data_IF_721714504145
#
_entry.id   IF_721714504145
#
_cell.length_a   1.000
_cell.length_b   1.000
_cell.length_c   1.000
_cell.angle_alpha   90.00
_cell.angle_beta   90.00
_cell.angle_gamma   90.00
#
_symmetry.space_group_name_H-M   'P 1'
#
loop_
_entity.id
_entity.type
_entity.pdbx_description
1 polymer ?
#
# COMPACT_ATOMS: atom_id res chain seq x y z
N UNK A 1 8.82 -0.12 -19.89
CA UNK A 1 9.71 -0.04 -18.44
C UNK A 1 9.15 -0.80 -17.97
N UNK A 2 10.22 -1.78 -16.81
CA UNK A 2 9.77 -2.97 -16.45
C UNK A 2 9.34 -2.57 -14.64
N UNK A 3 8.18 -3.46 -14.92
CA UNK A 3 7.63 -2.92 -13.80
C UNK A 3 8.62 -3.51 -12.67
N UNK A 4 8.97 -2.03 -11.43
CA UNK A 4 9.80 -3.24 -10.36
C UNK A 4 8.42 -3.57 -9.69
N UNK A 5 9.01 -4.76 -10.05
CA UNK A 5 8.29 -6.09 -8.97
C UNK A 5 8.89 -6.14 -7.44
N UNK A 6 7.50 -5.89 -6.57
CA UNK A 6 8.08 -6.22 -4.91
C UNK A 6 8.47 -7.63 -4.70
N UNK A 7 9.93 -7.98 -4.53
CA UNK A 7 10.44 -9.22 -5.03
C UNK A 7 9.79 -10.36 -3.62
N UNK A 8 9.31 -11.68 -3.81
CA UNK A 8 8.82 -12.34 -2.98
C UNK A 8 7.36 -12.03 -2.14
N UNK A 9 6.62 -11.41 -2.85
CA UNK A 9 5.29 -11.04 -2.93
C UNK A 9 4.20 -11.60 -3.79
N UNK A 10 3.75 -12.82 -3.38
CA UNK A 10 2.12 -12.87 -4.41
C UNK A 10 1.43 -11.52 -4.84
N UNK A 11 1.27 -11.95 -5.98
CA UNK A 11 0.41 -11.00 -6.68
C UNK A 11 -0.91 -11.45 -6.54
N UNK A 12 -2.29 -10.78 -5.84
CA UNK A 12 -3.46 -11.00 -5.62
C UNK A 12 -3.77 -11.61 -6.95
N UNK A 13 -5.14 -12.30 -7.37
CA UNK A 13 -5.27 -13.03 -8.84
C UNK A 13 -5.71 -11.98 -9.79
N UNK A 14 -6.15 -10.63 -8.75
CA UNK A 14 -6.58 -9.58 -9.58
C UNK A 14 -5.92 -8.46 -10.37
N UNK A 15 -4.68 -8.97 -10.13
CA UNK A 15 -3.64 -8.08 -10.18
C UNK A 15 -2.74 -8.78 -11.09
N UNK A 16 -1.73 -8.38 -11.90
CA UNK A 16 -0.17 -8.67 -12.69
C UNK A 16 1.10 -8.40 -11.83
N UNK A 17 0.86 -7.35 -10.99
CA UNK A 17 2.05 -6.59 -10.78
C UNK A 17 2.00 -5.65 -9.46
N UNK A 18 2.98 -5.63 -8.35
CA UNK A 18 2.81 -4.57 -7.53
C UNK A 18 4.25 -3.96 -7.56
N UNK A 19 4.67 -2.20 -7.37
CA UNK A 19 5.36 -2.02 -7.47
C UNK A 19 5.38 -0.83 -6.25
N UNK A 20 6.84 -0.46 -5.58
CA UNK A 20 6.66 0.73 -5.31
C UNK A 20 7.94 1.63 -5.75
N UNK A 21 7.42 2.83 -5.82
CA UNK A 21 8.13 3.81 -6.86
C UNK A 21 7.90 5.00 -5.67
N UNK A 22 9.71 5.95 -5.85
CA UNK A 22 9.22 7.38 -5.22
C UNK A 22 9.01 8.19 -6.33
N UNK A 23 8.03 8.82 -6.22
CA UNK A 23 7.12 10.38 -6.92
C UNK A 23 7.38 10.92 -6.49
N UNK A 24 8.01 12.41 -7.61
CA UNK A 24 8.76 13.64 -7.00
C UNK A 24 7.33 14.39 -7.35
N UNK A 25 6.94 15.31 -6.58
CA UNK A 25 5.58 15.74 -6.33
C UNK A 25 6.11 17.31 -6.38
N UNK A 26 5.32 18.19 -6.87
CA UNK A 26 5.40 19.86 -6.19
C UNK A 26 6.19 20.31 -5.13
N UNK A 27 5.70 19.09 -3.76
CA UNK A 27 6.38 19.94 -2.04
C UNK A 27 7.40 18.83 -1.81
N UNK A 28 7.70 17.75 -2.90
CA UNK A 28 8.97 16.92 -2.57
C UNK A 28 9.09 15.60 -2.97
N UNK A 29 8.83 14.50 -2.18
CA UNK A 29 9.15 13.22 -2.50
C UNK A 29 8.00 12.71 -1.87
N UNK A 30 6.90 11.82 -3.11
CA UNK A 30 5.87 10.74 -2.45
C UNK A 30 6.75 9.54 -2.97
N UNK A 31 6.40 8.32 -1.69
CA UNK A 31 6.29 7.18 -2.52
C UNK A 31 4.48 6.66 -2.94
N UNK A 32 5.19 5.53 -4.20
CA UNK A 32 3.67 5.67 -4.87
C UNK A 32 3.78 3.87 -4.74
N UNK A 33 3.00 3.62 -3.54
CA UNK A 33 2.91 1.88 -3.75
C UNK A 33 1.73 1.48 -5.29
N UNK A 34 2.04 0.99 -6.29
CA UNK A 34 1.17 0.66 -7.62
C UNK A 34 0.77 -1.06 -8.06
N UNK A 35 -0.83 -1.38 -7.55
CA UNK A 35 -0.86 -2.71 -8.01
C UNK A 35 -1.89 -2.79 -9.06
N UNK A 36 -1.32 -3.42 -10.42
CA UNK A 36 -1.87 -3.19 -11.54
C UNK A 36 -2.22 -4.50 -12.09
N UNK A 37 -3.80 -4.61 -12.46
CA UNK A 37 -4.22 -5.86 -13.30
C UNK A 37 -4.40 -5.38 -14.53
N UNK A 38 -5.66 -6.41 -15.64
CA UNK A 38 -5.95 -6.29 -16.52
C UNK A 38 -7.30 -5.51 -16.85
N UNK A 39 -8.14 -5.50 -15.70
CA UNK A 39 -9.26 -5.18 -14.79
C UNK A 39 -9.68 -3.94 -13.74
N UNK A 40 -8.16 -3.89 -13.08
CA UNK A 40 -8.15 -3.11 -12.25
C UNK A 40 -7.07 -2.14 -11.59
N UNK A 41 -6.85 -1.09 -11.42
CA UNK A 41 -5.52 -0.58 -10.56
C UNK A 41 -5.65 0.36 -9.57
N UNK A 42 -4.67 -0.09 -8.57
CA UNK A 42 -4.94 0.81 -7.41
C UNK A 42 -3.45 1.36 -7.45
N UNK A 43 -3.64 2.82 -7.04
CA UNK A 43 -2.06 3.60 -6.75
C UNK A 43 -2.22 4.26 -5.29
N UNK A 44 -1.64 3.95 -4.62
CA UNK A 44 -1.63 4.87 -2.95
C UNK A 44 -0.26 5.78 -2.87
N UNK A 45 -0.72 6.91 -2.96
CA UNK A 45 0.62 7.74 -2.76
C UNK A 45 0.41 7.65 -1.49
N UNK A 46 1.93 7.84 -0.91
CA UNK A 46 2.15 7.52 0.99
C UNK A 46 3.21 9.10 1.04
N UNK A 47 3.01 10.07 1.71
CA UNK A 47 4.11 11.56 2.22
C UNK A 47 4.60 10.55 3.25
N UNK A 48 5.79 11.25 3.44
CA UNK A 48 6.56 10.93 4.88
C UNK A 48 6.31 10.61 5.98
N UNK A 49 5.20 11.47 6.26
CA UNK A 49 4.25 11.26 7.77
C UNK A 49 3.53 9.72 7.60
N UNK A 50 3.00 9.15 6.57
CA UNK A 50 2.12 8.03 5.93
C UNK A 50 3.33 7.23 5.87
N UNK A 51 4.42 7.11 5.69
CA UNK A 51 5.68 6.38 5.63
C UNK A 51 6.18 6.07 7.01
N UNK A 52 6.33 6.86 7.56
CA UNK A 52 6.52 7.04 9.24
C UNK A 52 5.63 5.98 10.01
N UNK A 53 4.06 6.32 9.72
CA UNK A 53 3.28 5.50 10.20
C UNK A 53 2.99 4.18 10.44
N UNK A 54 3.53 3.96 8.47
CA UNK A 54 3.55 1.99 8.13
C UNK A 54 4.89 1.73 9.27
N UNK A 55 5.71 2.61 8.84
CA UNK A 55 7.35 1.85 9.73
C UNK A 55 7.13 1.26 10.91
N UNK A 56 6.24 2.42 11.65
CA UNK A 56 6.02 2.25 13.48
C UNK A 56 4.96 0.71 13.72
N UNK A 57 4.73 0.29 12.53
CA UNK A 57 3.44 -0.79 12.96
C UNK A 57 4.85 -2.57 12.80
N UNK A 58 4.48 -3.06 13.23
CA UNK A 58 4.30 -4.89 13.07
C UNK A 58 3.29 -5.40 12.61
N UNK A 59 3.73 -6.26 11.79
CA UNK A 59 2.84 -7.11 10.85
C UNK A 59 2.21 -8.96 11.75
N UNK A 60 0.97 -9.09 11.60
CA UNK A 60 -0.12 -8.34 11.20
C UNK A 60 -0.36 -6.66 11.99
N UNK A 61 -1.18 -6.22 11.20
CA UNK A 61 -1.82 -4.96 11.66
C UNK A 61 -3.01 -5.31 12.92
N UNK A 62 -2.53 -5.22 14.28
CA UNK A 62 -3.80 -5.53 14.85
C UNK A 62 -5.20 -4.33 14.57
N UNK A 63 -4.47 -2.81 14.39
CA UNK A 63 -5.69 -1.85 14.61
C UNK A 63 -5.01 -1.27 13.01
N UNK A 64 -6.22 -0.45 12.08
CA UNK A 64 -6.11 -0.21 11.20
C UNK A 64 -5.22 1.15 11.14
N UNK A 65 -4.66 1.13 9.78
CA UNK A 65 -4.07 2.38 9.79
C UNK A 65 -3.71 2.81 8.88
N UNK A 66 -4.70 4.72 8.70
CA UNK A 66 -4.76 5.45 7.98
C UNK A 66 -3.37 5.93 7.08
N UNK A 67 -3.03 5.66 6.04
CA UNK A 67 -1.40 5.90 5.83
C UNK A 67 -1.88 6.24 4.14
N UNK A 68 -1.29 7.23 3.55
CA UNK A 68 -1.93 7.33 2.06
C UNK A 68 -3.21 7.58 1.52
N UNK A 69 -3.01 8.22 0.34
CA UNK A 69 -4.56 8.77 -0.65
C UNK A 69 -4.21 7.67 -2.26
N UNK A 70 -5.56 7.76 -2.23
CA UNK A 70 -5.75 6.70 -3.60
C UNK A 70 -6.78 7.28 -4.27
N UNK A 71 -6.63 8.11 -5.39
CA UNK A 71 -7.58 9.11 -6.42
C UNK A 71 -8.09 10.19 -5.64
N UNK A 72 -7.71 10.84 -4.45
CA UNK A 72 -8.22 11.62 -3.85
C UNK A 72 -8.88 11.02 -2.63
N UNK A 73 -8.96 10.48 -1.89
CA UNK A 73 -9.41 9.60 -0.98
C UNK A 73 -8.66 8.63 -0.19
N UNK A 74 -8.63 8.66 1.16
CA UNK A 74 -8.08 8.11 2.41
C UNK A 74 -7.64 6.12 1.87
N UNK A 75 -6.60 5.92 1.59
CA UNK A 75 -6.47 4.61 2.44
C UNK A 75 -6.28 3.99 3.31
N UNK A 76 -6.48 2.80 3.94
CA UNK A 76 -6.71 2.31 5.24
C UNK A 76 -5.91 0.75 5.09
N UNK A 77 -4.81 0.56 5.46
CA UNK A 77 -4.10 -0.57 5.67
C UNK A 77 -4.63 -1.29 7.18
N UNK A 78 -4.98 -2.55 6.82
CA UNK A 78 -5.91 -3.77 8.43
C UNK A 78 -5.14 -4.85 8.32
N UNK A 79 -5.43 -5.47 9.27
CA UNK A 79 -5.01 -7.45 8.75
C UNK A 79 -5.80 -7.70 9.73
N UNK A 80 -6.79 -8.67 8.62
CA UNK A 80 -7.94 -9.43 9.70
C UNK A 80 -7.82 -10.81 8.50
N UNK A 81 -8.23 -12.10 9.72
CA UNK A 81 -8.49 -13.67 8.96
C UNK A 81 -6.87 -13.99 9.02
N UNK A 82 -5.65 -13.25 8.82
CA UNK A 82 -4.63 -13.83 8.14
C UNK A 82 -4.36 -13.17 7.03
N UNK A 83 -5.25 -12.08 6.42
CA UNK A 83 -5.00 -11.25 4.96
C UNK A 83 -4.88 -9.62 4.91
N UNK A 84 -4.16 -8.83 4.49
CA UNK A 84 -4.33 -7.91 4.69
C UNK A 84 -5.04 -7.00 3.64
N UNK A 85 -5.77 -6.06 3.82
CA UNK A 85 -6.80 -4.69 3.49
C UNK A 85 -6.06 -3.68 3.11
N UNK A 86 -6.24 -3.39 2.09
CA UNK A 86 -6.32 -1.73 1.47
C UNK A 86 -7.53 -1.63 1.61
N UNK A 87 -7.73 -0.77 2.21
CA UNK A 87 -9.43 0.01 2.08
C UNK A 87 -9.17 1.43 1.40
N UNK A 88 -10.19 1.92 0.65
CA UNK A 88 -10.56 2.80 0.39
C UNK A 88 -11.65 3.66 0.64
N UNK A 89 -11.68 4.66 0.90
CA UNK A 89 -12.81 4.89 1.66
C UNK A 89 -12.45 6.37 2.39
N UNK A 90 -13.85 6.65 3.41
CA UNK A 90 -13.72 7.64 3.93
C UNK A 90 -13.24 6.88 5.76
N UNK A 91 -13.64 6.34 5.76
CA UNK A 91 -12.64 5.23 7.01
C UNK A 91 -12.30 3.33 6.86
N UNK A 92 -12.26 3.35 7.86
CA UNK A 92 -11.39 1.79 7.63
C UNK A 92 -12.67 0.75 8.32
N UNK A 93 -14.01 1.24 8.18
CA UNK A 93 -15.93 0.53 8.55
C UNK A 93 -16.58 0.77 7.11
N UNK A 94 -16.34 2.35 6.63
CA UNK A 94 -17.32 2.74 6.24
C UNK A 94 -16.57 2.66 4.36
N UNK A 95 -15.59 2.16 4.08
CA UNK A 95 -14.58 1.70 2.69
C UNK A 95 -15.59 1.76 1.48
N UNK A 96 -15.47 2.34 0.30
CA UNK A 96 -15.83 2.32 -0.84
C UNK A 96 -15.28 1.04 -1.75
N UNK A 97 -13.99 1.00 -1.32
CA UNK A 97 -13.40 -0.49 -2.23
C UNK A 97 -12.29 -0.88 -1.40
N UNK A 98 -12.06 -2.25 -1.15
CA UNK A 98 -11.07 -2.82 -0.59
C UNK A 98 -10.28 -3.64 -1.05
N UNK A 99 -9.15 -3.84 -1.14
CA UNK A 99 -8.41 -4.95 -2.06
C UNK A 99 -7.76 -6.04 -1.06
N UNK A 100 -7.91 -7.30 -1.14
CA UNK A 100 -7.19 -8.05 -0.43
C UNK A 100 -5.83 -8.36 -1.21
N UNK A 101 -4.88 -8.52 0.00
CA UNK A 101 -3.41 -9.01 -0.21
C UNK A 101 -3.12 -9.62 0.50
N UNK A 102 -1.79 -10.73 0.52
CA UNK A 102 -1.06 -11.55 1.39
C UNK A 102 -0.85 -10.43 2.42
N UNK A 103 -0.31 -11.03 3.73
CA UNK A 103 0.32 -10.35 4.87
C UNK A 103 1.88 -9.78 4.48
N UNK A 104 2.38 -10.86 3.73
CA UNK A 104 3.25 -10.55 3.01
C UNK A 104 3.94 -9.46 2.40
N UNK A 105 2.95 -8.72 1.64
CA UNK A 105 3.34 -7.27 1.32
C UNK A 105 2.96 -6.39 2.38
N UNK A 106 2.56 -6.19 3.46
CA UNK A 106 2.66 -5.32 4.41
C UNK A 106 4.19 -5.21 4.80
N UNK A 107 4.63 -6.47 5.09
CA UNK A 107 6.33 -6.54 5.73
C UNK A 107 6.96 -6.30 4.45
N UNK A 108 6.93 -6.75 3.59
CA UNK A 108 7.82 -6.33 2.27
C UNK A 108 7.88 -4.90 1.76
N UNK A 109 6.83 -4.46 1.61
CA UNK A 109 6.81 -2.95 1.80
C UNK A 109 7.49 -1.90 2.49
N UNK A 110 6.90 -2.43 3.98
CA UNK A 110 7.41 -1.72 5.30
C UNK A 110 9.32 -1.78 5.13
N UNK A 111 9.09 -2.96 5.04
CA UNK A 111 11.23 -3.04 4.53
C UNK A 111 11.62 -2.13 3.73
N UNK A 112 11.12 -2.50 2.51
CA UNK A 112 11.52 -1.30 1.52
C UNK A 112 11.24 0.40 1.93
N UNK A 113 10.87 0.70 2.75
CA UNK A 113 10.91 2.22 3.34
C UNK A 113 11.51 1.96 3.96
N UNK A 114 12.29 1.22 4.86
CA UNK A 114 13.41 1.11 5.88
C UNK A 114 14.65 0.97 5.29
N UNK A 115 14.59 0.91 4.02
CA UNK A 115 15.83 1.22 3.16
C UNK A 115 16.62 2.61 2.71
N UNK A 116 17.49 3.27 3.36
CA UNK A 116 18.00 4.36 3.31
C UNK A 116 17.92 4.34 1.67
N UNK A 117 16.87 5.37 0.73
CA UNK A 117 17.28 6.06 -0.28
C UNK A 117 18.34 6.76 -0.95
#
# INVERSE_FOLDING_TARGET
>A
MPVNQIPGVEVPPMFDSISSDPVLVHEGTQLQVKLSGPTAELNVCLDADDVARLEGQDAPLVIPVTAGTSAGTKAHWTATEGDLYILVGEDAETWDIAFVCEPELFRTLVEQLRQPR
#
